data_IF_540203657214
#
_entry.id   IF_540203657214
#
_cell.length_a   1.000
_cell.length_b   1.000
_cell.length_c   1.000
_cell.angle_alpha   90.00
_cell.angle_beta   90.00
_cell.angle_gamma   90.00
#
_symmetry.space_group_name_H-M   'P 1'
#
loop_
_entity.id
_entity.type
_entity.pdbx_description
1 polymer ?
#
# COMPACT_ATOMS: atom_id res chain seq x y z
N UNK A 1 10.43 -10.47 20.96
CA UNK A 1 10.55 -9.68 19.63
C UNK A 1 11.07 -7.66 20.24
N UNK A 2 11.90 -7.05 19.15
CA UNK A 2 12.55 -6.32 19.44
C UNK A 2 11.04 -5.35 19.23
N UNK A 3 10.71 -3.79 19.75
CA UNK A 3 9.35 -3.30 19.39
C UNK A 3 9.84 -2.70 17.95
N UNK A 4 10.46 -2.35 17.42
CA UNK A 4 10.91 -2.09 16.02
C UNK A 4 11.10 -3.24 14.88
N UNK A 5 10.85 -4.50 15.84
CA UNK A 5 10.67 -6.04 15.16
C UNK A 5 9.41 -6.27 14.71
N UNK A 6 8.44 -6.33 16.17
CA UNK A 6 7.15 -6.23 16.19
C UNK A 6 6.05 -5.32 15.35
N UNK A 7 6.59 -3.87 15.07
CA UNK A 7 6.38 -2.73 14.09
C UNK A 7 6.53 -2.89 12.85
N UNK A 8 7.81 -3.87 12.80
CA UNK A 8 7.70 -4.24 11.06
C UNK A 8 7.14 -5.11 10.35
N UNK A 9 7.20 -6.07 11.48
CA UNK A 9 5.99 -7.46 11.26
C UNK A 9 4.58 -6.66 10.72
N UNK A 10 4.14 -5.85 12.14
CA UNK A 10 2.84 -5.42 11.80
C UNK A 10 2.75 -4.48 10.69
N UNK A 11 3.47 -3.56 10.03
CA UNK A 11 3.69 -3.01 8.66
C UNK A 11 2.90 -4.44 7.88
N UNK A 12 4.36 -4.88 7.80
CA UNK A 12 4.15 -5.83 6.15
C UNK A 12 2.76 -6.92 6.67
N UNK A 13 2.85 -7.42 7.82
CA UNK A 13 1.24 -8.12 7.82
C UNK A 13 0.19 -7.66 7.69
N UNK A 14 0.22 -6.15 8.22
CA UNK A 14 -0.62 -5.27 8.14
C UNK A 14 -1.32 -4.92 6.67
N UNK A 15 -0.30 -4.83 6.14
CA UNK A 15 -0.30 -4.99 4.49
C UNK A 15 -1.37 -5.89 3.91
N UNK A 16 -0.88 -6.68 3.96
CA UNK A 16 -1.20 -8.20 3.83
C UNK A 16 -3.11 -8.57 4.24
N UNK A 17 -3.06 -8.21 5.46
CA UNK A 17 -4.30 -8.30 5.97
C UNK A 17 -5.49 -7.54 5.05
N UNK A 18 -4.72 -6.07 5.15
CA UNK A 18 -5.57 -5.24 4.31
C UNK A 18 -5.95 -5.62 2.82
N UNK A 19 -4.95 -5.90 2.13
CA UNK A 19 -4.89 -6.72 0.63
C UNK A 19 -6.17 -7.70 1.21
N UNK A 20 -5.55 -8.93 1.56
CA UNK A 20 -6.56 -10.04 1.55
C UNK A 20 -8.16 -9.83 2.39
N UNK A 21 -8.50 -8.89 3.29
CA UNK A 21 -9.56 -8.41 3.45
C UNK A 21 -10.56 -7.85 2.37
N UNK A 22 -9.86 -6.81 1.41
CA UNK A 22 -10.76 -6.32 0.12
C UNK A 22 -10.52 -7.12 -1.22
N UNK A 23 -9.68 -7.90 -0.59
CA UNK A 23 -9.93 -8.82 -1.99
C UNK A 23 -11.02 -9.34 -2.80
N UNK A 24 -12.18 -9.68 -1.70
CA UNK A 24 -13.11 -10.25 -2.83
C UNK A 24 -14.23 -9.06 -2.98
N UNK A 25 -13.86 -8.03 -2.38
CA UNK A 25 -14.69 -6.96 -3.04
C UNK A 25 -14.01 -5.44 -4.11
N UNK A 26 -12.82 -5.91 -4.12
CA UNK A 26 -12.36 -5.23 -5.01
C UNK A 26 -13.39 -4.94 -6.49
N UNK A 27 -13.32 -3.94 -6.97
CA UNK A 27 -13.81 -3.66 -7.97
C UNK A 27 -15.27 -3.42 -8.45
N UNK A 28 -16.28 -3.75 -6.97
CA UNK A 28 -17.63 -3.62 -6.39
C UNK A 28 -17.79 -2.64 -6.29
N UNK A 29 -19.45 -2.17 -6.22
CA UNK A 29 -20.20 -0.72 -5.79
C UNK A 29 -20.34 -1.13 -4.08
N UNK A 30 -20.13 -0.14 -3.12
CA UNK A 30 -20.60 -0.26 -2.03
C UNK A 30 -21.84 -1.17 -2.24
N UNK A 31 -23.01 -0.70 -2.76
CA UNK A 31 -24.46 -1.46 -2.83
C UNK A 31 -24.41 -2.99 -3.15
N UNK A 32 -23.33 -3.06 -3.91
CA UNK A 32 -22.89 -4.69 -4.46
C UNK A 32 -22.38 -5.55 -3.21
N UNK A 33 -21.53 -4.66 -2.32
CA UNK A 33 -20.81 -5.28 -1.83
C UNK A 33 -22.18 -5.60 -0.94
N UNK A 34 -22.84 -4.59 0.32
CA UNK A 34 -24.16 -4.92 1.19
C UNK A 34 -24.90 -6.07 0.38
N UNK A 35 -25.07 -5.86 -1.02
CA UNK A 35 -26.22 -6.97 -1.13
C UNK A 35 -25.58 -8.69 -1.96
N UNK A 36 -24.27 -8.75 -1.56
CA UNK A 36 -23.89 -10.31 -1.54
C UNK A 36 -23.44 -10.42 -0.41
N UNK A 37 -22.40 -9.43 0.39
CA UNK A 37 -21.74 -9.69 1.69
C UNK A 37 -22.21 -9.41 3.11
N UNK A 38 -23.38 -8.80 3.23
CA UNK A 38 -23.83 -7.82 4.27
C UNK A 38 -22.94 -7.08 4.88
N UNK A 39 -22.13 -7.41 5.73
CA UNK A 39 -21.21 -6.23 5.72
C UNK A 39 -19.76 -7.62 5.83
N UNK A 40 -18.57 -7.24 5.19
CA UNK A 40 -17.52 -7.91 5.34
C UNK A 40 -16.86 -7.86 6.83
N UNK A 41 -17.19 -9.02 7.45
CA UNK A 41 -16.22 -8.45 9.16
C UNK A 41 -15.15 -9.93 8.60
N UNK A 42 -14.42 -10.40 8.28
CA UNK A 42 -13.89 -10.98 7.94
C UNK A 42 -13.34 -11.63 6.62
N UNK A 43 -12.18 -12.84 6.49
CA UNK A 43 -12.13 -13.09 4.96
C UNK A 43 -13.00 -14.13 4.21
N UNK A 44 -12.79 -13.36 3.25
CA UNK A 44 -14.17 -14.31 1.80
C UNK A 44 -13.28 -14.47 0.65
N UNK A 45 -13.60 -15.56 0.42
CA UNK A 45 -13.24 -16.24 -0.89
C UNK A 45 -13.76 -14.97 -2.05
N UNK A 46 -13.09 -14.84 -3.22
CA UNK A 46 -13.04 -14.28 -4.61
C UNK A 46 -14.29 -14.64 -4.85
N UNK A 47 -14.86 -13.52 -5.12
CA UNK A 47 -16.74 -14.18 -6.02
C UNK A 47 -15.83 -14.70 -7.72
N UNK A 48 -16.71 -15.59 -8.21
CA UNK A 48 -16.88 -16.11 -9.40
C UNK A 48 -16.65 -15.33 -10.65
N UNK A 49 -17.68 -14.06 -10.19
CA UNK A 49 -17.49 -13.10 -11.24
C UNK A 49 -16.73 -11.71 -10.96
N UNK A 50 -16.55 -12.00 -10.25
CA UNK A 50 -15.01 -10.69 -9.89
C UNK A 50 -13.82 -10.87 -10.86
N UNK A 51 -13.68 -9.95 -11.57
CA UNK A 51 -12.92 -9.76 -12.80
C UNK A 51 -11.51 -9.97 -12.26
N UNK A 52 -11.00 -10.05 -11.40
CA UNK A 52 -9.61 -10.23 -10.69
C UNK A 52 -9.77 -10.82 -9.41
N UNK A 53 -10.34 -11.64 -8.74
CA UNK A 53 -9.85 -11.94 -7.86
C UNK A 53 -10.86 -13.31 -7.61
N UNK A 54 -11.60 -13.93 -9.23
CA UNK A 54 -12.41 -14.97 -9.10
C UNK A 54 -11.71 -16.31 -8.86
N UNK A 55 -12.35 -17.05 -7.67
CA UNK A 55 -11.82 -18.65 -7.31
C UNK A 55 -10.81 -18.18 -6.30
N UNK A 56 -10.31 -17.06 -6.22
CA UNK A 56 -9.26 -16.91 -4.85
C UNK A 56 -9.68 -17.58 -3.47
N UNK A 57 -8.91 -17.96 -3.12
CA UNK A 57 -9.46 -18.46 -1.59
C UNK A 57 -9.67 -17.04 -0.46
N UNK A 58 -10.26 -17.86 0.43
CA UNK A 58 -10.61 -16.27 1.03
C UNK A 58 -8.64 -16.59 2.37
N UNK A 59 -8.87 -15.35 2.71
CA UNK A 59 -6.92 -15.07 2.77
C UNK A 59 -6.23 -14.80 1.80
N UNK A 60 -6.48 -15.28 0.21
CA UNK A 60 -5.66 -14.78 -0.55
C UNK A 60 -5.26 -12.98 -0.72
N UNK A 61 -4.19 -13.22 -0.77
CA UNK A 61 -3.17 -11.83 -1.34
C UNK A 61 -3.62 -11.52 -2.65
N UNK A 62 -2.86 -10.15 -2.97
CA UNK A 62 -3.03 -9.33 -4.64
C UNK A 62 -1.94 -9.29 -4.69
N UNK A 63 -1.63 -8.35 -5.93
CA UNK A 63 -0.48 -7.81 -6.52
C UNK A 63 0.07 -6.82 -5.22
N UNK A 64 -0.99 -6.25 -4.84
CA UNK A 64 -0.43 -5.42 -3.26
C UNK A 64 0.84 -5.61 -2.70
N UNK A 65 0.20 -7.18 -1.99
CA UNK A 65 1.09 -7.92 -1.21
C UNK A 65 2.50 -8.44 -1.64
N UNK A 66 2.35 -9.34 -3.01
CA UNK A 66 3.36 -9.74 -3.83
C UNK A 66 4.15 -8.68 -4.32
N UNK A 67 3.60 -7.52 -4.86
CA UNK A 67 4.81 -6.24 -5.21
C UNK A 67 5.70 -5.47 -4.16
N UNK A 68 5.04 -5.72 -2.81
CA UNK A 68 5.79 -5.07 -1.76
C UNK A 68 6.74 -6.36 -1.24
N UNK A 69 6.15 -7.56 -1.38
CA UNK A 69 7.58 -8.38 -0.99
C UNK A 69 8.72 -8.31 -2.21
N UNK A 70 8.43 -7.99 -3.04
CA UNK A 70 9.34 -7.67 -4.51
C UNK A 70 10.12 -6.83 -4.16
N UNK A 71 9.91 -6.01 -3.95
CA UNK A 71 10.53 -4.28 -3.38
C UNK A 71 11.17 -4.41 -1.90
N UNK A 72 10.53 -5.28 -1.39
CA UNK A 72 11.74 -5.64 0.05
C UNK A 72 12.86 -6.45 -0.46
N UNK A 73 12.18 -7.57 -1.48
CA UNK A 73 13.80 -8.41 -1.76
C UNK A 73 14.80 -7.76 -2.53
N UNK A 74 13.91 -6.98 -3.34
CA UNK A 74 15.58 -5.88 -4.09
C UNK A 74 16.08 -4.79 -3.72
N UNK A 75 15.49 -4.28 -2.23
CA UNK A 75 16.26 -3.49 -1.35
C UNK A 75 17.22 -4.25 -0.28
N UNK A 76 16.83 -5.76 -0.11
CA UNK A 76 17.57 -6.50 0.92
C UNK A 76 18.66 -6.92 0.10
N UNK A 77 18.77 -7.65 -1.28
CA UNK A 77 19.25 -8.06 -2.14
C UNK A 77 20.11 -7.13 -2.83
N UNK A 78 20.18 -5.85 -2.89
CA UNK A 78 20.74 -4.41 -3.44
C UNK A 78 21.42 -3.64 -2.18
N UNK A 79 21.82 -3.72 -1.05
CA UNK A 79 22.45 -2.98 -0.37
C UNK A 79 21.12 -1.52 -0.09
N UNK A 80 20.00 -1.93 0.04
CA UNK A 80 18.90 -0.94 0.01
C UNK A 80 18.64 -0.03 -0.98
N UNK A 81 19.39 -0.36 -2.42
CA UNK A 81 19.26 0.55 -3.37
C UNK A 81 17.94 -0.37 -4.40
N UNK A 82 17.32 0.31 -5.08
CA UNK A 82 16.37 -0.07 -6.27
C UNK A 82 17.11 0.41 -7.95
N UNK A 83 17.24 -1.27 -8.50
CA UNK A 83 17.73 -0.58 -9.78
C UNK A 83 16.62 -0.59 -10.98
N UNK A 84 15.90 0.41 -11.36
CA UNK A 84 14.69 0.84 -11.83
C UNK A 84 14.13 -0.12 -12.96
N UNK A 85 14.86 -0.59 -14.34
CA UNK A 85 14.99 -1.93 -14.47
C UNK A 85 15.26 -3.08 -13.52
N UNK A 86 15.23 -3.56 -12.97
CA UNK A 86 15.19 -4.70 -12.09
C UNK A 86 13.95 -4.76 -11.66
N UNK A 87 13.42 -4.14 -11.10
CA UNK A 87 12.26 -3.28 -10.47
C UNK A 87 11.43 -4.01 -11.97
N UNK A 88 11.29 -3.38 -12.77
CA UNK A 88 10.45 -3.80 -14.33
C UNK A 88 10.50 -5.59 -14.47
N UNK A 89 11.52 -6.20 -14.62
CA UNK A 89 11.90 -7.34 -14.88
C UNK A 89 11.30 -7.94 -13.92
N UNK A 90 11.45 -7.45 -12.39
CA UNK A 90 10.81 -8.84 -11.29
C UNK A 90 8.97 -8.75 -11.49
N UNK A 91 8.42 -7.73 -12.20
CA UNK A 91 7.40 -7.14 -11.98
C UNK A 91 6.78 -7.97 -13.21
N UNK A 92 7.74 -8.17 -14.31
CA UNK A 92 7.05 -8.72 -15.38
C UNK A 92 7.00 -10.25 -15.52
N UNK A 93 8.01 -10.63 -14.43
CA UNK A 93 8.08 -12.02 -14.37
C UNK A 93 7.16 -12.97 -13.07
N UNK A 94 6.94 -11.79 -12.44
CA UNK A 94 5.69 -12.00 -11.28
C UNK A 94 4.43 -12.21 -12.30
N UNK A 95 4.23 -11.17 -13.31
CA UNK A 95 3.19 -11.11 -13.92
C UNK A 95 2.83 -12.08 -14.81
N UNK A 96 4.28 -12.86 -15.72
CA UNK A 96 4.08 -14.52 -16.23
C UNK A 96 3.62 -15.34 -15.30
N UNK A 97 4.37 -15.61 -13.99
CA UNK A 97 3.98 -16.12 -12.84
C UNK A 97 2.21 -16.43 -12.67
N UNK A 98 2.13 -15.83 -12.77
CA UNK A 98 0.30 -15.49 -12.51
C UNK A 98 -0.34 -16.01 -13.65
N UNK A 99 0.08 -15.19 -14.52
CA UNK A 99 -0.87 -15.73 -15.71
C UNK A 99 -0.91 -17.42 -15.43
N UNK A 100 0.49 -17.70 -15.21
CA UNK A 100 0.79 -19.29 -15.75
C UNK A 100 -0.34 -20.76 -14.60
N UNK A 101 -0.61 -19.19 -13.86
CA UNK A 101 -1.43 -19.69 -12.37
C UNK A 101 -2.96 -19.69 -12.57
N UNK A 102 -3.48 -18.96 -13.76
CA UNK A 102 -4.62 -18.97 -14.43
C UNK A 102 -5.46 -17.45 -13.34
N UNK A 103 -4.11 -16.44 -12.95
CA UNK A 103 -4.67 -14.95 -12.51
C UNK A 103 -4.24 -14.07 -13.71
N UNK A 104 -5.30 -13.51 -14.20
CA UNK A 104 -5.02 -12.57 -15.27
C UNK A 104 -5.31 -10.83 -14.75
N UNK A 105 -4.52 -10.19 -15.41
CA UNK A 105 -5.07 -8.66 -15.33
C UNK A 105 -4.75 -8.08 -13.88
N UNK A 106 -3.73 -9.23 -13.38
CA UNK A 106 -3.09 -8.38 -12.27
C UNK A 106 -2.28 -7.13 -11.93
N UNK A 107 -2.11 -6.12 -13.01
CA UNK A 107 -1.22 -5.08 -13.29
C UNK A 107 -2.11 -4.26 -13.80
N UNK A 108 -2.58 -2.83 -12.56
CA UNK A 108 -2.79 -1.61 -12.53
C UNK A 108 -2.72 -0.58 -13.81
N UNK A 109 -3.55 -0.38 -14.32
CA UNK A 109 -3.58 0.69 -15.52
C UNK A 109 -2.07 1.12 -16.01
N UNK A 110 -1.63 2.18 -15.03
CA UNK A 110 -0.25 3.07 -15.24
C UNK A 110 1.09 1.82 -15.20
N UNK A 111 0.98 0.67 -14.20
CA UNK A 111 2.35 -0.23 -14.19
C UNK A 111 1.96 -1.13 -16.05
N UNK A 112 1.15 -1.39 -16.02
CA UNK A 112 1.18 -2.34 -17.70
C UNK A 112 1.65 -1.27 -18.60
N UNK A 113 1.49 -0.16 -18.24
CA UNK A 113 1.78 0.58 -19.49
C UNK A 113 3.43 1.02 -19.41
N UNK A 114 3.52 1.59 -18.42
CA UNK A 114 5.43 1.46 -18.06
C UNK A 114 5.87 0.55 -18.67
N UNK A 115 5.83 -0.99 -18.16
CA UNK A 115 6.31 -2.00 -18.42
C UNK A 115 5.92 -2.59 -19.89
N UNK A 116 5.37 -2.40 -20.69
CA UNK A 116 4.86 -2.24 -22.15
C UNK A 116 5.75 -1.13 -22.29
N UNK A 117 6.55 0.07 -22.00
CA UNK A 117 7.11 1.04 -22.82
C UNK A 117 8.21 0.43 -22.86
N UNK A 118 8.92 0.22 -21.42
CA UNK A 118 10.59 -0.86 -21.03
C UNK A 118 10.32 -1.93 -22.52
N UNK A 119 9.19 -2.70 -22.15
CA UNK A 119 9.56 -3.76 -22.97
C UNK A 119 9.72 -3.68 -24.84
N UNK A 120 9.14 -2.31 -24.96
CA UNK A 120 9.67 -1.79 -25.94
C UNK A 120 10.60 -1.03 -26.49
N UNK A 121 11.64 -0.34 -25.33
CA UNK A 121 13.52 -0.28 -24.90
C UNK A 121 12.92 1.33 -24.97
N UNK A 122 11.65 1.43 -24.58
CA UNK A 122 11.53 3.10 -23.72
C UNK A 122 12.65 3.22 -22.52
N UNK A 123 13.34 4.04 -22.06
CA UNK A 123 14.30 4.39 -21.19
C UNK A 123 13.76 4.10 -19.62
N UNK A 124 13.76 3.34 -18.73
CA UNK A 124 13.32 3.48 -17.22
C UNK A 124 12.63 5.16 -16.95
N UNK A 125 13.56 5.98 -16.76
CA UNK A 125 13.23 7.28 -16.84
C UNK A 125 12.19 7.74 -17.11
N UNK A 126 11.97 7.51 -18.51
CA UNK A 126 10.87 7.69 -19.46
C UNK A 126 9.13 7.35 -19.04
N UNK A 127 9.67 5.45 -18.67
CA UNK A 127 8.49 4.76 -18.57
C UNK A 127 7.71 5.24 -17.83
N UNK A 128 8.11 5.84 -16.29
CA UNK A 128 7.08 5.91 -15.19
C UNK A 128 5.78 7.23 -15.39
N UNK A 129 6.45 8.02 -16.79
CA UNK A 129 6.50 9.69 -16.57
C UNK A 129 4.83 10.13 -16.44
N UNK A 130 3.97 8.41 -16.58
CA UNK A 130 2.27 9.06 -16.57
C UNK A 130 1.72 8.40 -15.87
N UNK A 131 2.55 7.52 -14.88
CA UNK A 131 2.28 6.99 -13.55
C UNK A 131 1.25 7.95 -12.51
N UNK A 132 -0.39 7.44 -12.82
CA UNK A 132 -1.28 8.52 -11.63
C UNK A 132 -1.98 7.37 -10.70
N UNK A 133 -1.96 5.97 -11.32
CA UNK A 133 -2.78 5.40 -9.97
C UNK A 133 -1.59 5.20 -9.03
N UNK A 134 -2.30 4.69 -7.95
CA UNK A 134 -1.69 4.23 -6.51
C UNK A 134 -0.67 2.89 -6.53
N UNK A 135 -0.07 2.74 -7.65
CA UNK A 135 0.69 1.10 -7.68
C UNK A 135 2.04 1.05 -7.15
N UNK A 136 2.44 2.38 -7.06
CA UNK A 136 3.64 3.00 -6.35
C UNK A 136 3.64 2.54 -5.12
N UNK A 137 2.48 3.44 -4.29
CA UNK A 137 1.82 3.59 -2.55
C UNK A 137 1.68 2.04 -2.43
N UNK A 138 0.96 1.31 -2.95
CA UNK A 138 0.47 0.09 -2.42
C UNK A 138 1.57 -0.81 -1.87
N UNK A 139 2.77 -0.69 -2.52
CA UNK A 139 3.96 -1.38 -2.66
C UNK A 139 5.01 -0.94 -1.74
N UNK A 140 4.71 0.30 -0.92
CA UNK A 140 6.25 0.93 -0.90
C UNK A 140 6.51 0.40 0.67
N UNK A 141 5.90 0.36 1.32
CA UNK A 141 5.96 -0.37 2.84
C UNK A 141 7.40 -0.68 3.29
N UNK A 142 7.64 -1.44 2.83
CA UNK A 142 9.62 -1.75 2.54
C UNK A 142 10.43 -1.12 2.92
N UNK A 143 10.08 0.14 1.79
CA UNK A 143 11.08 1.31 2.26
C UNK A 143 10.75 1.70 3.49
N UNK A 144 9.97 2.39 3.88
CA UNK A 144 9.14 2.76 5.02
C UNK A 144 9.96 2.12 6.35
N UNK A 145 9.78 0.82 6.10
CA UNK A 145 10.73 -0.51 7.38
C UNK A 145 12.50 -0.29 7.42
N UNK A 146 12.92 0.04 5.68
CA UNK A 146 13.94 -0.13 5.47
C UNK A 146 14.88 1.41 6.10
N UNK A 147 14.26 2.74 5.94
CA UNK A 147 14.88 3.72 5.89
C UNK A 147 14.01 4.38 6.82
N UNK A 148 14.87 5.26 8.03
CA UNK A 148 14.36 6.21 8.84
C UNK A 148 13.59 7.56 8.04
N UNK A 149 12.41 8.20 8.25
CA UNK A 149 12.09 9.47 7.68
C UNK A 149 12.62 10.38 7.71
N UNK A 150 13.76 10.67 8.22
CA UNK A 150 14.78 11.78 8.98
C UNK A 150 16.11 11.32 8.57
N UNK A 151 17.24 12.04 8.02
CA UNK A 151 16.89 13.24 6.90
C UNK A 151 15.43 12.68 6.03
N UNK A 152 14.86 13.67 5.60
CA UNK A 152 13.99 13.59 4.54
C UNK A 152 14.34 13.39 3.15
N UNK A 153 15.38 14.23 2.90
CA UNK A 153 15.82 14.01 1.13
C UNK A 153 16.39 12.62 1.07
N UNK A 154 17.42 11.83 1.57
CA UNK A 154 17.69 10.75 1.59
C UNK A 154 16.87 9.96 1.28
N UNK A 155 15.93 10.05 2.56
CA UNK A 155 14.36 8.77 2.43
C UNK A 155 14.02 9.30 0.79
N UNK A 156 13.62 10.43 0.53
CA UNK A 156 12.94 10.25 -0.49
C UNK A 156 13.76 9.99 -1.85
N UNK A 157 15.12 9.95 -1.45
CA UNK A 157 15.13 9.08 -2.78
C UNK A 157 14.95 7.58 -2.85
N UNK A 158 14.84 7.26 -1.85
CA UNK A 158 14.64 5.63 -1.56
C UNK A 158 13.51 5.98 -2.31
N UNK A 159 12.31 6.65 -2.19
CA UNK A 159 11.24 6.74 -2.54
C UNK A 159 11.15 6.49 -3.89
N UNK A 160 11.60 7.53 -4.67
CA UNK A 160 11.73 8.17 -5.93
C UNK A 160 12.45 6.75 -6.78
N UNK A 161 13.17 6.21 -6.48
CA UNK A 161 13.63 4.95 -6.73
C UNK A 161 13.10 3.72 -6.59
N UNK A 162 12.01 3.77 -6.08
CA UNK A 162 10.78 2.17 -6.38
C UNK A 162 9.62 2.97 -6.92
N UNK A 163 9.64 4.54 -7.02
CA UNK A 163 8.73 4.66 -7.84
C UNK A 163 9.20 4.70 -9.45
N UNK A 164 10.21 4.85 -10.17
CA UNK A 164 10.77 5.35 -10.98
C UNK A 164 10.34 4.90 -12.25
N UNK A 165 10.60 3.26 -12.49
CA UNK A 165 9.85 3.11 -13.88
C UNK A 165 8.65 3.07 -13.64
N UNK A 166 7.91 2.76 -13.39
CA UNK A 166 6.09 2.48 -13.32
C UNK A 166 5.67 4.18 -12.76
N UNK A 167 5.94 4.97 -11.83
CA UNK A 167 4.99 6.07 -11.72
C UNK A 167 6.03 7.23 -10.85
N UNK A 168 6.99 7.10 -11.79
CA UNK A 168 7.78 9.07 -11.81
C UNK A 168 6.86 9.94 -12.14
N UNK A 169 6.07 10.98 -11.11
CA UNK A 169 5.12 11.37 -10.78
C UNK A 169 5.05 12.01 -9.69
N UNK A 170 4.93 13.44 -9.31
CA UNK A 170 4.67 14.46 -8.92
C UNK A 170 3.79 13.65 -7.85
N UNK A 171 2.52 12.94 -8.30
CA UNK A 171 1.30 12.44 -7.57
C UNK A 171 1.77 11.24 -7.37
N UNK A 172 2.47 10.44 -7.66
CA UNK A 172 2.89 8.42 -7.85
C UNK A 172 4.15 8.70 -6.86
N UNK A 173 5.13 9.83 -6.87
CA UNK A 173 5.99 10.55 -5.96
C UNK A 173 5.94 10.81 -4.10
N UNK A 174 4.75 11.87 -4.69
CA UNK A 174 4.15 11.99 -3.25
C UNK A 174 3.26 11.12 -2.67
N UNK A 175 2.21 10.30 -3.00
CA UNK A 175 1.57 8.89 -2.88
C UNK A 175 2.58 8.12 -1.99
N UNK A 176 4.05 7.82 -2.62
CA UNK A 176 4.31 6.79 -2.02
C UNK A 176 5.36 7.26 -0.89
N UNK A 177 5.66 8.60 -1.21
CA UNK A 177 6.17 9.62 0.43
C UNK A 177 5.35 9.32 1.77
N UNK A 178 4.20 9.80 1.09
CA UNK A 178 3.10 9.21 2.08
C UNK A 178 3.34 8.12 3.34
N UNK A 179 2.61 7.55 2.48
CA UNK A 179 2.61 5.98 2.98
C UNK A 179 4.30 5.11 3.91
N UNK A 180 4.85 5.31 2.90
CA UNK A 180 6.20 5.40 3.42
C UNK A 180 6.80 5.80 4.71
N UNK A 181 6.78 6.98 4.47
CA UNK A 181 6.96 7.75 6.09
C UNK A 181 6.17 7.73 7.06
N UNK A 182 4.97 7.40 6.86
CA UNK A 182 3.77 7.04 8.25
C UNK A 182 4.39 5.72 8.34
N UNK A 183 4.96 4.85 7.93
CA UNK A 183 5.11 3.26 8.21
C UNK A 183 6.83 3.89 8.75
N UNK A 184 7.48 4.64 8.18
CA UNK A 184 8.87 4.77 8.90
C UNK A 184 8.39 5.26 10.37
N UNK A 185 7.83 6.34 10.55
CA UNK A 185 7.66 6.77 11.95
C UNK A 185 7.03 6.29 13.16
N UNK A 186 5.81 5.12 12.30
CA UNK A 186 5.82 3.93 13.10
C UNK A 186 6.73 3.55 13.75
N UNK A 187 7.58 2.65 13.03
CA UNK A 187 8.64 1.82 12.93
C UNK A 187 9.33 2.59 14.14
N UNK A 188 9.99 4.09 14.35
CA UNK A 188 10.26 4.52 15.64
C UNK A 188 9.59 4.60 16.52
N UNK A 189 8.49 4.47 16.40
CA UNK A 189 8.02 4.53 18.04
C UNK A 189 7.03 5.65 17.55
N UNK A 190 6.35 6.37 16.70
CA UNK A 190 5.53 7.17 17.01
C UNK A 190 3.98 7.17 16.69
N UNK A 191 3.19 7.95 17.37
CA UNK A 191 1.93 7.36 16.79
C UNK A 191 1.10 7.89 16.19
N UNK A 192 -0.42 7.83 15.71
CA UNK A 192 -0.93 8.09 14.62
C UNK A 192 -0.93 9.09 14.43
N UNK A 193 -1.03 10.49 14.87
CA UNK A 193 -0.50 11.42 14.79
C UNK A 193 0.92 12.21 14.32
N UNK A 194 1.98 11.43 15.18
CA UNK A 194 3.17 10.96 13.97
C UNK A 194 3.11 10.90 13.00
N UNK A 195 2.75 9.58 12.73
CA UNK A 195 2.74 9.31 11.58
C UNK A 195 1.75 10.16 10.51
N UNK A 196 0.79 10.84 10.22
CA UNK A 196 0.01 11.64 9.64
C UNK A 196 0.75 12.70 9.41
N UNK A 197 1.58 13.57 10.55
CA UNK A 197 1.83 14.64 10.27
C UNK A 197 3.98 14.18 8.98
N UNK A 198 4.14 13.09 9.49
CA UNK A 198 5.18 12.48 8.67
C UNK A 198 4.90 12.47 7.34
N UNK A 199 3.78 11.56 6.86
CA UNK A 199 2.98 11.08 5.43
C UNK A 199 2.54 12.80 4.87
N UNK A 200 2.17 13.88 5.60
CA UNK A 200 1.89 15.09 4.86
C UNK A 200 3.03 15.85 4.54
N UNK A 201 4.22 15.89 5.22
CA UNK A 201 5.53 16.65 5.18
C UNK A 201 6.52 15.49 4.29
N UNK A 202 6.54 14.09 3.85
CA UNK A 202 7.06 13.61 2.74
C UNK A 202 6.21 14.12 1.89
N UNK A 203 5.11 13.63 1.63
CA UNK A 203 3.75 13.69 0.59
C UNK A 203 4.29 15.26 0.17
N UNK A 204 4.42 16.40 0.41
CA UNK A 204 4.49 17.55 0.09
C UNK A 204 5.63 17.88 -0.49
N UNK A 205 7.01 17.34 0.54
CA UNK A 205 8.10 17.49 -0.63
C UNK A 205 8.41 16.40 -2.06
N UNK A 206 7.78 15.00 -1.46
CA UNK A 206 7.82 14.44 -2.95
C UNK A 206 6.66 14.80 -3.94
N UNK A 207 5.88 15.59 -3.67
CA UNK A 207 5.77 16.28 -4.93
C UNK A 207 6.58 16.97 -5.73
N UNK A 208 7.60 17.61 -5.28
CA UNK A 208 8.32 18.56 -5.84
C UNK A 208 9.59 17.46 -6.97
N UNK A 209 9.23 16.12 -6.65
CA UNK A 209 10.40 15.25 -7.42
C UNK A 209 9.67 14.56 -8.22
N UNK A 210 10.13 14.16 -9.37
CA UNK A 210 9.34 13.48 -10.83
C UNK A 210 8.75 14.34 -11.99
N UNK A 211 7.96 13.71 -12.97
CA UNK A 211 7.04 14.30 -13.49
C UNK A 211 6.19 14.90 -13.12
N UNK A 212 5.99 16.24 -13.54
CA UNK A 212 4.40 17.04 -12.85
C UNK A 212 3.21 16.38 -13.58
N UNK A 213 2.17 16.15 -13.22
CA UNK A 213 0.85 15.73 -13.65
C UNK A 213 -0.10 16.53 -13.29
N UNK A 214 -1.01 16.85 -14.02
CA UNK A 214 -2.47 17.14 -13.27
C UNK A 214 -2.86 16.56 -12.56
N UNK A 215 -3.06 16.84 -11.12
CA UNK A 215 -4.32 16.47 -10.18
C UNK A 215 -4.49 17.49 -8.82
N UNK A 216 -5.05 16.46 -8.16
CA UNK A 216 -5.02 17.43 -6.51
C UNK A 216 -3.89 16.80 -5.70
N UNK A 217 -3.59 17.85 -5.28
CA UNK A 217 -2.50 17.91 -4.19
C UNK A 217 -2.69 16.64 -3.33
N UNK A 218 -1.27 15.50 -3.23
CA UNK A 218 -1.33 14.59 -2.06
C UNK A 218 -1.56 15.37 -0.52
N UNK A 219 -0.95 15.69 -0.57
CA UNK A 219 -0.81 15.98 1.16
C UNK A 219 -2.20 16.67 1.87
N UNK A 220 -2.37 17.71 1.22
CA UNK A 220 -3.90 18.54 1.05
C UNK A 220 -4.50 17.65 1.20
N UNK A 221 -4.60 16.49 0.26
CA UNK A 221 -5.93 15.50 -0.23
C UNK A 221 -6.17 14.64 1.68
N UNK A 222 -5.18 14.23 1.39
CA UNK A 222 -4.75 13.41 2.97
C UNK A 222 -5.31 14.56 4.35
N UNK A 223 -4.90 15.95 4.14
CA UNK A 223 -5.38 16.14 5.52
C UNK A 223 -6.87 16.51 5.60
N UNK A 224 -7.52 16.78 4.25
CA UNK A 224 -8.66 17.33 4.05
C UNK A 224 -9.63 16.11 4.42
N UNK A 225 -9.11 14.71 4.05
CA UNK A 225 -10.29 13.42 3.95
C UNK A 225 -10.05 12.72 5.31
N UNK A 226 -8.84 13.20 6.36
CA UNK A 226 -9.16 13.04 7.28
C UNK A 226 -9.87 14.34 8.31
N UNK A 227 -9.74 15.16 7.77
CA UNK A 227 -10.84 16.04 8.66
C UNK A 227 -12.32 16.05 8.13
N UNK A 228 -12.18 15.11 7.04
CA UNK A 228 -13.54 15.02 6.26
C UNK A 228 -14.49 13.93 7.21
N UNK A 229 -13.99 13.13 7.90
CA UNK A 229 -14.31 12.14 8.83
C UNK A 229 -14.55 12.29 10.03
N UNK A 230 -13.72 13.43 10.49
CA UNK A 230 -13.73 13.31 11.90
C UNK A 230 -14.56 14.22 12.85
N UNK A 231 -14.87 12.80 13.60
CA UNK A 231 -16.00 13.45 14.16
C UNK A 231 -17.15 12.62 14.22
N UNK A 232 -17.38 12.43 12.86
CA UNK A 232 -18.51 11.74 12.13
C UNK A 232 -19.23 10.25 12.89
N UNK A 233 -20.11 9.67 12.50
CA UNK A 233 -20.64 8.20 12.95
C UNK A 233 -20.29 7.58 11.78
N UNK A 234 -19.56 6.71 11.69
CA UNK A 234 -19.36 5.83 11.08
C UNK A 234 -19.79 5.26 9.39
N UNK A 235 -20.80 5.31 9.49
CA UNK A 235 -21.58 4.94 8.62
C UNK A 235 -21.75 6.21 7.51
N UNK A 236 -21.79 7.47 8.23
CA UNK A 236 -21.79 8.82 7.66
C UNK A 236 -20.06 9.12 7.21
N UNK A 237 -19.20 8.70 8.03
CA UNK A 237 -17.68 8.65 7.43
C UNK A 237 -17.78 8.03 6.01
N UNK A 238 -18.08 6.93 5.82
CA UNK A 238 -17.79 6.10 4.95
C UNK A 238 -18.57 6.30 3.72
N UNK A 239 -19.52 7.07 3.77
CA UNK A 239 -20.43 7.44 2.71
C UNK A 239 -19.38 8.67 2.16
N UNK A 240 -19.15 9.50 3.58
CA UNK A 240 -17.97 11.25 2.79
C UNK A 240 -17.25 10.20 1.87
N UNK A 241 -16.65 9.24 2.42
CA UNK A 241 -15.23 8.61 1.84
C UNK A 241 -15.53 8.11 0.68
N UNK A 242 -16.56 7.30 0.18
CA UNK A 242 -17.21 7.21 -1.14
C UNK A 242 -17.87 8.15 -2.13
N UNK A 243 -18.39 8.79 -1.47
CA UNK A 243 -19.16 9.70 -2.63
C UNK A 243 -17.58 10.95 -2.90
N UNK A 244 -17.27 12.13 -1.61
CA UNK A 244 -16.20 12.90 -1.95
C UNK A 244 -14.50 12.63 -1.77
N UNK A 245 -14.12 11.85 -1.60
CA UNK A 245 -12.70 11.24 -1.53
C UNK A 245 -12.58 10.37 -2.91
N UNK A 246 -13.34 9.84 -3.16
CA UNK A 246 -13.16 8.26 -4.00
C UNK A 246 -12.53 7.57 -3.66
N UNK A 247 -12.82 6.29 -4.19
CA UNK A 247 -12.27 5.05 -3.86
C UNK A 247 -11.09 4.43 -5.15
N UNK A 248 -11.14 5.05 -6.13
CA UNK A 248 -10.81 3.95 -7.57
C UNK A 248 -8.96 3.88 -7.31
N UNK A 249 -8.59 3.28 -8.47
CA UNK A 249 -7.33 3.13 -8.57
C UNK A 249 -6.31 4.41 -8.80
N UNK A 250 -7.14 5.60 -8.64
CA UNK A 250 -6.33 7.34 -8.37
C UNK A 250 -5.63 7.22 -7.26
N UNK A 251 -4.29 7.73 -7.46
CA UNK A 251 -3.33 8.04 -6.24
C UNK A 251 -3.91 8.81 -5.31
N UNK A 252 -4.99 10.09 -5.85
CA UNK A 252 -5.52 11.09 -5.71
C UNK A 252 -6.85 10.65 -4.41
N UNK A 253 -7.32 9.48 -5.27
CA UNK A 253 -8.43 9.07 -4.46
C UNK A 253 -8.27 8.15 -3.64
N UNK A 254 -7.60 6.75 -3.61
CA UNK A 254 -7.47 5.91 -2.87
C UNK A 254 -6.30 6.20 -1.21
N UNK A 255 -4.99 7.03 -1.92
CA UNK A 255 -4.34 7.37 -0.65
C UNK A 255 -4.57 8.30 0.53
N UNK A 256 -5.53 9.37 0.08
CA UNK A 256 -6.10 9.79 1.25
C UNK A 256 -7.70 9.11 1.45
N UNK A 257 -8.28 8.18 0.99
CA UNK A 257 -9.22 7.57 1.69
C UNK A 257 -8.36 6.49 2.55
N UNK A 258 -7.32 5.66 2.25
CA UNK A 258 -6.84 5.12 3.23
C UNK A 258 -6.31 5.69 4.32
N UNK A 259 -6.33 6.76 4.68
CA UNK A 259 -5.55 7.92 5.67
C UNK A 259 -7.31 8.65 6.77
N UNK A 260 -8.38 8.66 5.82
CA UNK A 260 -9.59 8.89 6.28
C UNK A 260 -10.06 7.36 6.95
N UNK A 261 -9.80 6.25 6.18
CA UNK A 261 -10.44 5.03 7.36
C UNK A 261 -9.74 4.55 8.09
N UNK A 262 -8.01 4.64 8.24
CA UNK A 262 -7.34 4.87 9.23
C UNK A 262 -7.76 5.81 10.62
N UNK A 263 -8.04 7.33 10.45
CA UNK A 263 -7.99 7.83 10.81
C UNK A 263 -9.71 7.56 11.95
N UNK A 264 -10.68 6.84 11.32
CA UNK A 264 -11.87 6.28 11.68
C UNK A 264 -11.85 5.14 12.42
N UNK A 265 -10.62 4.38 11.85
CA UNK A 265 -10.41 3.27 12.87
C UNK A 265 -9.71 3.44 14.19
N UNK A 266 -8.91 5.00 14.35
CA UNK A 266 -8.23 5.71 15.60
C UNK A 266 -6.94 4.97 15.56
N UNK A 267 -6.57 3.84 14.43
CA UNK A 267 -5.29 3.20 13.92
C UNK A 267 -5.32 2.09 14.29
N UNK A 268 -6.27 1.37 14.90
CA UNK A 268 -6.66 -0.04 14.91
C UNK A 268 -6.46 -0.73 13.75
N UNK A 269 -5.11 -1.82 13.70
CA UNK A 269 -5.29 -2.07 11.88
C UNK A 269 -6.26 -3.23 11.49
N UNK A 270 -6.53 -4.22 12.74
CA UNK A 270 -7.57 -5.16 11.89
C UNK A 270 -9.18 -4.08 11.51
N UNK A 271 -9.64 -3.39 12.28
CA UNK A 271 -10.44 -2.41 12.38
C UNK A 271 -10.15 -1.55 10.75
N UNK A 272 -9.03 -0.93 10.75
CA UNK A 272 -9.07 -0.15 9.31
C UNK A 272 -9.01 -1.30 8.34
N UNK A 273 -8.43 -2.22 8.44
CA UNK A 273 -8.51 -3.17 7.14
C UNK A 273 -9.81 -3.53 6.55
N UNK A 274 -11.11 -3.85 7.91
CA UNK A 274 -12.37 -4.37 7.92
C UNK A 274 -13.24 -3.27 7.44
N UNK A 275 -12.81 -1.88 7.86
CA UNK A 275 -13.56 -0.77 7.27
C UNK A 275 -13.25 0.07 5.84
N UNK A 276 -11.98 -0.73 4.90
CA UNK A 276 -11.71 -0.24 3.88
C UNK A 276 -12.31 -1.60 2.98
N UNK A 277 -12.04 -2.60 3.17
CA UNK A 277 -12.95 -3.82 2.46
C UNK A 277 -14.52 -3.43 2.38
N UNK A 278 -15.40 -2.60 2.99
CA UNK A 278 -16.61 -2.37 2.96
C UNK A 278 -16.47 -1.01 2.43
N UNK A 279 -15.57 -0.49 1.70
CA UNK A 279 -15.93 0.68 0.79
C UNK A 279 -16.20 0.77 -0.67
N UNK A 280 -15.77 -0.65 -1.18
CA UNK A 280 -15.95 -0.97 -2.73
C UNK A 280 -14.67 0.19 -3.25
N UNK A 281 -14.72 0.05 -4.84
CA UNK A 281 -13.97 0.33 -5.72
C UNK A 281 -12.40 -0.30 -5.54
N UNK A 282 -11.60 0.24 -5.28
CA UNK A 282 -10.18 -0.44 -5.00
C UNK A 282 -9.72 -0.68 -3.55
N UNK A 283 -10.33 -1.30 -2.83
CA UNK A 283 -10.66 -1.36 -1.38
C UNK A 283 -9.38 -2.70 -0.78
N UNK A 284 -8.85 -3.19 -1.54
CA UNK A 284 -7.65 -4.24 -1.13
C UNK A 284 -6.88 -3.18 -1.47
N UNK A 285 -6.22 -1.88 -2.06
CA UNK A 285 -5.10 -1.32 -2.07
C UNK A 285 -5.33 0.06 -1.05
N UNK A 286 -6.83 0.42 -0.64
CA UNK A 286 -6.83 1.40 0.66
C UNK A 286 -6.70 0.43 1.90
N UNK A 287 -7.48 -0.70 1.90
CA UNK A 287 -6.73 -1.76 3.42
C UNK A 287 -5.23 -2.08 2.92
N UNK A 288 -4.63 -2.14 2.03
CA UNK A 288 -2.92 -2.45 2.13
C UNK A 288 -2.64 -1.41 3.05
N UNK A 289 -2.62 -0.16 2.27
CA UNK A 289 -2.19 1.02 3.25
C UNK A 289 -2.63 1.57 4.29
N UNK A 290 -3.92 1.35 4.64
CA UNK A 290 -4.47 1.87 6.08
C UNK A 290 -3.83 0.95 7.22
N UNK A 291 -3.35 -0.60 6.66
CA UNK A 291 -2.91 -2.14 7.07
C UNK A 291 -1.39 -1.94 7.61
N UNK A 292 -1.36 -1.25 6.75
CA UNK A 292 0.11 -0.99 6.86
C UNK A 292 0.74 -0.18 7.88
N UNK A 293 0.37 1.32 7.63
CA UNK A 293 0.45 2.25 8.64
C UNK A 293 -0.20 2.12 9.99
N UNK A 294 -1.47 1.70 10.36
CA UNK A 294 -1.27 0.94 11.80
C UNK A 294 -0.95 -0.02 11.95
N UNK A 295 -0.83 -0.84 11.09
CA UNK A 295 0.87 -2.19 12.06
C UNK A 295 1.81 -1.80 12.31
N UNK A 296 2.36 -0.67 11.56
CA UNK A 296 3.23 -0.10 12.02
C UNK A 296 3.31 0.49 13.20
N UNK A 297 2.09 1.51 13.84
CA UNK A 297 2.13 2.01 15.09
C UNK A 297 2.03 1.00 16.00
N UNK A 298 0.79 0.32 15.88
CA UNK A 298 0.17 -0.97 16.86
C UNK A 298 1.10 -2.31 17.08
N UNK A 299 2.16 -2.57 15.67
CA UNK A 299 2.93 -3.81 16.30
C UNK A 299 1.78 -4.82 15.85
N UNK A 300 2.39 -6.25 15.18
CA UNK A 300 1.81 -7.56 14.71
C UNK A 300 1.34 -7.65 15.93
N UNK A 301 1.14 -7.44 16.90
CA UNK A 301 0.56 -7.87 18.54
C UNK A 301 -0.95 -7.08 18.53
N UNK A 302 -1.00 -6.29 17.48
CA UNK A 302 -2.40 -5.09 17.39
C UNK A 302 -3.34 -6.64 16.43
N UNK A 303 -2.71 -7.26 15.73
CA UNK A 303 -3.29 -8.16 14.79
C UNK A 303 -3.89 -9.00 14.93
N UNK A 304 -5.06 -9.88 15.03
CA UNK A 304 -5.59 -11.21 15.25
C UNK A 304 -5.11 -12.20 14.81
N UNK A 305 -4.46 -13.22 15.94
CA UNK A 305 -3.74 -14.68 15.83
C UNK A 305 -3.93 -15.18 14.55
N UNK A 306 -5.55 -15.99 14.54
CA UNK A 306 -6.61 -16.34 14.07
C UNK A 306 -6.45 -15.64 12.27
N UNK A 307 -6.57 -14.30 12.30
CA UNK A 307 -5.75 -13.89 10.84
C UNK A 307 -4.73 -14.09 10.52
N UNK A 308 -3.65 -13.82 11.33
CA UNK A 308 -2.28 -13.70 10.99
C UNK A 308 -2.21 -15.21 10.45
N UNK A 309 -2.40 -16.23 10.89
CA UNK A 309 -2.28 -17.69 11.00
C UNK A 309 -3.11 -17.98 9.53
N UNK A 310 -4.42 -17.65 9.17
CA UNK A 310 -5.17 -18.02 7.98
C UNK A 310 -4.08 -17.17 6.53
N UNK A 311 -3.66 -15.71 7.05
CA UNK A 311 -2.75 -15.49 5.93
C UNK A 311 -1.60 -16.06 5.52
N UNK A 312 -0.55 -16.81 6.67
CA UNK A 312 0.29 -17.63 6.34
C UNK A 312 0.19 -19.06 5.72
N UNK A 313 -0.92 -19.53 6.41
CA UNK A 313 -1.29 -20.76 5.98
C UNK A 313 -1.72 -20.54 4.12
N UNK A 314 -2.62 -19.81 3.92
CA UNK A 314 -3.15 -19.33 2.64
C UNK A 314 -2.05 -19.11 2.06
N UNK A 315 -1.10 -18.56 1.75
CA UNK A 315 -0.06 -17.54 1.11
C UNK A 315 0.99 -18.28 1.10
N UNK A 316 1.01 -19.00 2.22
CA UNK A 316 2.87 -19.09 2.14
C UNK A 316 2.95 -18.39 2.69
N UNK A 317 3.07 -16.99 3.44
CA UNK A 317 3.47 -16.20 3.66
C UNK A 317 4.10 -16.03 5.07
N UNK A 318 5.97 -15.90 5.11
CA UNK A 318 6.53 -16.06 5.79
C UNK A 318 7.31 -14.35 5.66
N UNK A 319 6.98 -13.84 6.47
CA UNK A 319 7.11 -12.43 6.54
C UNK A 319 8.78 -12.09 7.36
N UNK A 320 9.04 -12.62 8.27
CA UNK A 320 9.54 -12.69 9.69
C UNK A 320 11.33 -12.51 8.90
N UNK A 321 11.62 -13.29 7.90
CA UNK A 321 13.18 -13.00 7.80
C UNK A 321 13.24 -11.89 6.59
N UNK A 322 11.93 -11.20 6.06
CA UNK A 322 12.16 -10.36 5.20
C UNK A 322 12.31 -8.65 6.25
N UNK A 323 11.00 -9.02 6.98
CA UNK A 323 11.78 -7.61 8.26
C UNK A 323 12.69 -7.35 8.84
N UNK A 324 13.15 -8.35 9.31
CA UNK A 324 14.53 -8.44 9.91
C UNK A 324 15.87 -7.75 8.78
N UNK A 325 15.39 -7.99 7.44
CA UNK A 325 16.84 -7.68 6.57
C UNK A 325 16.11 -6.19 6.50
N UNK A 326 14.96 -5.99 6.22
CA UNK A 326 15.11 -4.23 6.08
C UNK A 326 15.16 -3.16 7.10
N UNK A 327 14.81 -4.60 8.63
CA UNK A 327 15.84 -3.32 9.39
C UNK A 327 16.89 -3.49 9.77
N UNK A 328 18.10 -4.43 9.03
CA UNK A 328 19.20 -4.57 9.15
C UNK A 328 19.70 -3.54 8.06
N UNK A 329 18.81 -2.35 7.24
CA UNK A 329 19.58 -1.58 6.41
C UNK A 329 18.94 -0.35 7.33
N UNK A 330 17.55 -0.67 8.02
CA UNK A 330 17.46 0.81 8.42
C UNK A 330 19.08 1.08 9.53
N UNK A 331 19.59 0.12 10.46
CA UNK A 331 20.01 -0.29 11.63
C UNK A 331 21.54 0.87 10.89
N UNK A 332 21.96 0.22 9.75
CA UNK A 332 22.90 0.72 9.07
C UNK A 332 23.17 1.96 8.27
N UNK A 333 21.62 2.83 8.41
CA UNK A 333 21.74 3.94 8.20
C UNK A 333 21.56 5.16 9.38
N UNK A 334 21.93 4.22 10.33
CA UNK A 334 22.24 5.42 11.86
C UNK A 334 23.89 6.07 12.13
N UNK A 335 25.02 5.05 11.27
CA UNK A 335 26.20 5.40 11.54
C UNK A 335 26.24 6.55 10.32
#
# INVERSE_FOLDING_TARGET
>A
MNHQHDRALGALYGLAMGDALGMPTQIMSRASIVARFGTVTGFEPGPEDNPVSAGMPAGSVTDDTDQAVIVGRLLTGSGGRIEPLRLAHELLEWERAMKAKGSFDLLGPSTKAALEAVSRGVPPEEAGKAGATNGAAMRITPVGVAFPDTPLEPFLDRVAEACQVTHDTSIGIASAAAVAAAVSRGIDGGDLEDAFGAAVTAAAAGAERGHWVAGADIAARIGWAVELVRGLPERQALDRVCDLVGTSVASQESVPAAFAVLALAEGEPWRACLLAANLGGDCDTIGAIAGAIAGAVSGASGLPDEALATLRSVNGLDLEPLATALLALRAGTAE
#
